data_IF_155515006551
#
_entry.id   IF_155515006551
#
_cell.length_a   1.000
_cell.length_b   1.000
_cell.length_c   1.000
_cell.angle_alpha   90.00
_cell.angle_beta   90.00
_cell.angle_gamma   90.00
#
_symmetry.space_group_name_H-M   'P 1'
#
loop_
_entity.id
_entity.type
_entity.pdbx_description
1 polymer ?
#
# COMPACT_ATOMS: atom_id res chain seq x y z
N UNK A 1 7.40 -4.38 -21.32
CA UNK A 1 7.17 -3.44 -20.42
C UNK A 1 8.11 -3.45 -19.59
N UNK A 2 8.64 -2.23 -18.78
CA UNK A 2 9.83 -2.38 -17.80
C UNK A 2 9.04 -2.53 -16.40
N UNK A 3 10.00 -2.87 -15.55
CA UNK A 3 9.79 -2.75 -14.64
C UNK A 3 9.26 -1.36 -13.78
N UNK A 4 9.94 0.10 -14.34
CA UNK A 4 9.61 1.06 -14.29
C UNK A 4 8.04 1.52 -14.73
N UNK A 5 7.86 0.83 -15.84
CA UNK A 5 6.61 1.60 -16.78
C UNK A 5 5.17 0.46 -16.30
N UNK A 6 5.59 -0.54 -15.55
CA UNK A 6 4.88 -1.42 -14.48
C UNK A 6 4.51 -0.61 -13.14
N UNK A 7 5.62 0.06 -12.59
CA UNK A 7 4.97 0.65 -11.09
C UNK A 7 4.36 2.55 -11.88
N UNK A 8 4.56 2.68 -12.74
CA UNK A 8 3.82 3.93 -13.39
C UNK A 8 2.65 3.82 -13.75
N UNK A 9 2.62 2.80 -14.60
CA UNK A 9 1.02 2.44 -15.07
C UNK A 9 0.01 1.60 -13.79
N UNK A 10 0.86 1.33 -12.82
CA UNK A 10 0.02 0.92 -11.54
C UNK A 10 -0.29 2.22 -10.51
N UNK A 11 0.66 2.79 -10.68
CA UNK A 11 0.43 4.24 -10.23
C UNK A 11 -0.42 5.21 -10.25
N UNK A 12 -0.63 5.34 -11.83
CA UNK A 12 -1.67 6.01 -12.63
C UNK A 12 -3.43 5.45 -12.34
N UNK A 13 -3.20 3.94 -12.44
CA UNK A 13 -4.51 3.16 -12.13
C UNK A 13 -4.86 3.92 -10.71
N UNK A 14 -4.23 3.69 -9.57
CA UNK A 14 -4.29 4.18 -8.44
C UNK A 14 -4.90 5.60 -8.42
N UNK A 15 -4.25 6.32 -8.98
CA UNK A 15 -4.76 7.78 -8.72
C UNK A 15 -6.02 8.12 -9.65
N UNK A 16 -6.30 7.34 -10.41
CA UNK A 16 -7.79 7.41 -11.40
C UNK A 16 -8.34 6.66 -10.30
N UNK A 17 -8.60 5.72 -10.07
CA UNK A 17 -9.19 5.22 -8.61
C UNK A 17 -9.78 6.15 -7.61
N UNK A 18 -8.87 6.85 -6.79
CA UNK A 18 -8.78 7.77 -5.81
C UNK A 18 -10.01 8.97 -6.26
N UNK A 19 -9.70 9.48 -7.63
CA UNK A 19 -10.35 10.63 -8.00
C UNK A 19 -11.98 9.96 -8.24
N UNK A 20 -12.33 9.14 -8.96
CA UNK A 20 -13.23 8.23 -9.32
C UNK A 20 -13.92 8.15 -7.79
N UNK A 21 -13.52 7.43 -6.80
CA UNK A 21 -13.68 7.11 -5.62
C UNK A 21 -14.80 8.51 -5.26
N UNK A 22 -13.45 9.43 -5.20
CA UNK A 22 -13.66 10.75 -4.13
C UNK A 22 -13.59 10.64 -2.62
N UNK A 23 -13.13 9.91 -2.10
CA UNK A 23 -12.66 9.20 -0.78
C UNK A 23 -11.02 8.76 -0.55
N UNK A 24 -10.52 9.86 0.64
CA UNK A 24 -9.29 9.66 0.31
C UNK A 24 -8.69 8.19 1.05
N UNK A 25 -7.68 7.62 1.17
CA UNK A 25 -7.67 5.99 1.73
C UNK A 25 -7.79 6.68 3.52
N UNK A 26 -7.68 5.76 3.82
CA UNK A 26 -7.43 5.67 5.60
C UNK A 26 -5.86 6.01 5.68
N UNK A 27 -5.17 6.11 5.37
CA UNK A 27 -3.72 6.07 5.73
C UNK A 27 -3.33 7.63 5.47
N UNK A 28 -4.29 7.92 4.41
CA UNK A 28 -3.98 9.35 4.53
C UNK A 28 -4.99 10.32 4.72
N UNK A 29 -5.95 9.83 5.62
CA UNK A 29 -6.92 10.56 6.49
C UNK A 29 -6.78 10.40 8.06
N UNK A 30 -5.76 9.48 8.62
CA UNK A 30 -6.00 8.94 9.93
C UNK A 30 -5.41 9.88 11.34
N UNK A 31 -5.79 9.81 12.47
CA UNK A 31 -5.19 11.07 13.04
C UNK A 31 -3.61 10.34 13.53
N UNK A 32 -3.39 9.32 13.54
CA UNK A 32 -1.79 8.26 13.64
C UNK A 32 -1.39 7.79 12.34
N UNK A 33 -1.00 8.94 11.39
CA UNK A 33 -0.85 8.60 10.00
C UNK A 33 0.55 7.55 10.12
N UNK A 34 2.06 7.25 11.01
CA UNK A 34 2.68 6.96 10.99
C UNK A 34 2.47 5.57 11.63
N UNK A 35 1.17 4.77 11.58
CA UNK A 35 1.19 3.54 11.90
C UNK A 35 0.76 2.60 11.05
N UNK A 36 1.11 2.89 9.82
CA UNK A 36 1.02 2.21 8.48
C UNK A 36 2.93 1.90 8.56
N UNK A 37 3.48 2.82 8.66
CA UNK A 37 5.00 2.75 8.18
C UNK A 37 6.24 2.73 10.07
N UNK A 38 5.18 2.13 11.25
CA UNK A 38 5.93 2.55 12.32
C UNK A 38 6.74 1.50 12.58
N UNK A 39 7.91 1.18 12.94
CA UNK A 39 9.25 0.21 13.76
C UNK A 39 8.04 -0.87 14.00
N UNK A 40 7.58 -0.72 14.75
CA UNK A 40 6.61 -2.14 15.50
C UNK A 40 5.73 -2.77 14.57
N UNK A 41 5.70 -3.95 14.76
CA UNK A 41 5.04 -4.94 13.70
C UNK A 41 3.86 -4.99 14.06
N UNK A 42 3.00 -5.20 15.10
CA UNK A 42 2.23 -5.19 15.80
C UNK A 42 1.44 -3.82 15.38
N UNK A 43 1.59 -2.62 15.63
CA UNK A 43 1.21 -1.50 14.72
C UNK A 43 0.23 -1.81 13.36
N UNK A 44 1.70 -1.95 12.69
CA UNK A 44 1.66 -2.29 11.38
C UNK A 44 0.20 -3.24 10.52
N UNK A 45 0.64 -4.32 11.59
CA UNK A 45 -0.67 -5.16 11.94
C UNK A 45 -1.80 -4.96 11.92
N UNK A 46 -2.00 -4.21 13.08
CA UNK A 46 -3.57 -3.29 13.29
C UNK A 46 -3.60 -2.28 11.96
N UNK A 47 -2.90 -1.52 11.37
CA UNK A 47 -2.79 -0.90 10.55
C UNK A 47 -3.24 -1.56 8.97
N UNK A 48 -3.01 -2.66 9.31
CA UNK A 48 -3.43 -3.31 8.22
C UNK A 48 -4.71 -4.11 7.34
N UNK A 49 -5.17 -4.09 9.36
CA UNK A 49 -6.10 -4.59 9.28
C UNK A 49 -7.52 -3.49 8.91
N UNK A 50 -7.21 -2.11 9.43
CA UNK A 50 -7.93 -0.87 9.02
C UNK A 50 -7.89 -0.74 7.27
N UNK A 51 -6.44 -0.99 6.72
CA UNK A 51 -6.54 -0.73 5.19
C UNK A 51 -7.11 -2.06 4.73
N UNK A 52 -7.63 -3.08 4.71
CA UNK A 52 -8.96 -3.96 4.58
C UNK A 52 -9.80 -3.30 3.81
N UNK A 53 -10.05 -2.30 4.13
CA UNK A 53 -11.86 -1.35 4.23
C UNK A 53 -11.36 -0.15 3.26
N UNK A 54 -10.04 -0.08 2.58
CA UNK A 54 -9.83 1.13 1.68
C UNK A 54 -10.60 0.96 0.88
N UNK A 55 -11.23 1.63 -0.48
CA UNK A 55 -11.91 1.47 -1.23
C UNK A 55 -11.09 2.09 -2.56
N UNK A 56 -10.19 2.24 -2.46
CA UNK A 56 -8.82 1.52 -3.57
C UNK A 56 -7.99 0.34 -3.23
N UNK A 57 -8.25 -0.31 -2.54
CA UNK A 57 -7.05 -1.65 -1.90
C UNK A 57 -6.61 -2.28 -2.97
N UNK A 58 -7.57 -2.76 -3.96
CA UNK A 58 -6.74 -3.48 -5.10
C UNK A 58 -5.44 -2.67 -6.31
N UNK A 59 -6.36 -1.50 -6.18
CA UNK A 59 -4.82 -1.01 -7.51
C UNK A 59 -3.52 -0.30 -6.18
N UNK A 60 -3.87 -0.19 -5.03
CA UNK A 60 -2.76 0.25 -3.90
C UNK A 60 -2.27 -1.00 -3.86
N UNK A 61 -2.95 -2.41 -4.01
CA UNK A 61 -1.91 -3.99 -3.87
C UNK A 61 -1.66 -4.12 -5.19
N UNK A 62 -1.67 -3.57 -6.24
CA UNK A 62 -0.81 -3.67 -7.62
C UNK A 62 0.53 -2.52 -7.63
N UNK A 63 -0.01 -1.50 -6.72
CA UNK A 63 1.31 -0.16 -7.20
C UNK A 63 2.54 -1.06 -5.75
N UNK A 64 2.11 -2.16 -4.73
CA UNK A 64 2.60 -2.44 -3.85
C UNK A 64 3.45 -3.73 -4.93
N UNK A 65 2.75 -4.63 -5.18
CA UNK A 65 3.32 -5.69 -6.25
C UNK A 65 4.34 -5.15 -7.55
N UNK A 66 4.33 -4.22 -7.97
CA UNK A 66 5.11 -3.56 -9.22
C UNK A 66 6.14 -2.38 -8.02
N UNK A 67 5.77 -2.46 -7.28
CA UNK A 67 7.34 -1.81 -5.99
C UNK A 67 8.54 -2.40 -6.08
N UNK A 68 9.78 -2.46 -6.41
CA UNK A 68 10.89 -3.12 -6.22
C UNK A 68 10.87 -3.06 -4.46
N UNK A 69 11.06 -4.90 -4.20
CA UNK A 69 11.52 -5.31 -2.65
C UNK A 69 11.84 -4.16 -2.03
N UNK A 70 13.22 -3.92 -2.24
CA UNK A 70 14.06 -2.92 -1.62
C UNK A 70 13.44 -1.19 -0.95
N UNK A 71 12.03 -1.28 -1.75
CA UNK A 71 11.59 0.03 -2.05
C UNK A 71 10.21 -0.59 -1.02
N UNK A 72 9.51 -1.97 -0.92
CA UNK A 72 8.28 -1.66 -0.41
C UNK A 72 8.22 -2.56 0.87
N UNK A 73 8.07 -1.55 2.03
CA UNK A 73 8.19 -1.30 3.04
C UNK A 73 7.29 -0.35 3.80
N UNK A 74 6.41 -1.16 4.94
CA UNK A 74 5.04 -1.05 6.04
C UNK A 74 3.87 -1.22 5.01
N UNK A 75 2.75 -0.78 5.33
CA UNK A 75 1.28 -1.33 4.74
C UNK A 75 1.09 -0.87 3.83
N UNK A 76 0.74 -1.78 2.48
CA UNK A 76 0.28 -1.82 1.35
C UNK A 76 -0.63 -2.15 1.37
N UNK A 77 -1.85 -2.18 0.74
CA UNK A 77 -3.01 -3.31 0.07
C UNK A 77 -3.90 -4.58 0.77
N UNK A 78 -3.37 -4.09 1.93
CA UNK A 78 -3.88 -4.50 3.26
C UNK A 78 -2.91 -5.78 4.01
N UNK A 79 -1.37 -5.54 3.56
CA UNK A 79 -0.95 -6.26 3.82
C UNK A 79 0.55 -5.66 4.84
N UNK A 80 1.58 -5.81 5.41
CA UNK A 80 2.67 -5.12 5.89
C UNK A 80 3.53 -6.28 5.02
N UNK A 81 4.72 -5.62 4.08
CA UNK A 81 5.67 -5.90 3.05
C UNK A 81 7.05 -5.46 3.69
N UNK A 82 7.24 -5.43 4.92
CA UNK A 82 8.21 -4.81 6.31
C UNK A 82 8.91 -6.08 5.87
N UNK A 83 10.26 -6.46 5.91
CA UNK A 83 10.75 -7.95 6.14
C UNK A 83 10.07 -9.01 5.05
N UNK A 84 9.49 -8.50 4.26
CA UNK A 84 8.69 -9.67 2.92
C UNK A 84 10.36 -10.13 2.63
N UNK A 85 11.47 -10.34 2.97
CA UNK A 85 12.08 -11.14 2.28
C UNK A 85 12.08 -12.69 2.12
N UNK A 86 12.04 -13.18 0.20
CA UNK A 86 10.92 -14.44 0.12
C UNK A 86 11.76 -16.24 1.09
N UNK A 87 11.02 -16.39 1.88
CA UNK A 87 10.52 -17.69 2.00
C UNK A 87 10.49 -18.10 0.38
N UNK A 88 11.78 -18.93 -0.08
CA UNK A 88 11.33 -19.73 -1.60
C UNK A 88 9.78 -20.34 -1.82
#
# INVERSE_FOLDING_TARGET
MSAPDRLNLALLALHDRVVEVGVLPPCATDSNPDRWTDDDPDKRARAALVCRYCPVLAECHAVALATPRSRRWGVWGGRDWTGAETST
#
